data_IF_960794961079
#
_entry.id   IF_960794961079
#
_cell.length_a   1.000
_cell.length_b   1.000
_cell.length_c   1.000
_cell.angle_alpha   90.00
_cell.angle_beta   90.00
_cell.angle_gamma   90.00
#
_symmetry.space_group_name_H-M   'P 1'
#
loop_
_entity.id
_entity.type
_entity.pdbx_description
1 polymer ?
#
# COMPACT_ATOMS: atom_id res chain seq x y z
N UNK A 1 66.86 33.24 16.70
CA UNK A 1 65.64 33.10 16.25
C UNK A 1 65.10 31.99 16.48
N UNK A 2 63.89 31.46 16.73
CA UNK A 2 63.41 30.21 16.69
C UNK A 2 62.16 29.84 15.44
N UNK A 3 62.23 29.26 14.66
CA UNK A 3 61.32 29.00 14.54
C UNK A 3 60.30 27.79 14.24
N UNK A 4 58.97 27.84 15.27
CA UNK A 4 58.79 27.13 15.43
C UNK A 4 57.58 25.93 14.61
N UNK A 5 57.88 25.53 13.58
CA UNK A 5 57.03 24.41 12.84
C UNK A 5 56.03 23.95 13.24
N UNK A 6 54.75 24.03 13.81
CA UNK A 6 53.02 23.65 13.77
C UNK A 6 53.49 22.90 13.03
N UNK A 7 53.15 21.36 13.89
CA UNK A 7 52.76 20.36 12.87
C UNK A 7 51.08 19.68 11.85
N UNK A 8 51.45 19.94 10.97
CA UNK A 8 49.80 20.18 10.27
C UNK A 8 49.18 18.36 10.55
N UNK A 9 48.89 18.85 12.25
CA UNK A 9 47.75 17.28 12.30
C UNK A 9 46.27 17.56 11.81
N UNK A 10 46.20 17.80 10.40
CA UNK A 10 45.24 17.58 9.84
C UNK A 10 44.94 15.94 9.91
N UNK A 11 44.37 15.51 10.98
CA UNK A 11 44.34 14.40 11.42
C UNK A 11 43.08 13.39 10.55
N UNK A 12 43.88 12.65 10.23
CA UNK A 12 42.55 11.34 9.33
C UNK A 12 41.66 10.48 10.34
N UNK A 13 40.92 11.63 10.29
CA UNK A 13 39.47 11.16 10.95
C UNK A 13 39.14 9.90 9.75
N UNK A 14 39.24 8.65 10.69
CA UNK A 14 38.46 7.65 9.77
C UNK A 14 37.14 7.85 9.82
N UNK A 15 36.52 7.32 8.33
CA UNK A 15 35.33 7.65 8.51
C UNK A 15 34.18 7.02 9.23
N UNK A 16 34.88 5.71 10.05
CA UNK A 16 34.05 4.87 10.87
C UNK A 16 33.87 6.28 12.22
N UNK A 17 35.04 7.14 12.86
CA UNK A 17 34.96 8.20 13.69
C UNK A 17 33.48 8.59 13.75
N UNK A 18 33.30 9.67 12.26
CA UNK A 18 32.30 10.06 11.96
C UNK A 18 30.81 9.74 12.43
N UNK A 19 30.61 8.35 11.86
CA UNK A 19 29.25 7.48 12.10
C UNK A 19 29.32 7.66 13.56
N UNK A 20 30.11 7.42 14.37
CA UNK A 20 30.11 7.32 16.13
C UNK A 20 29.82 9.04 16.92
N UNK A 21 30.31 9.81 16.12
CA UNK A 21 30.28 10.97 16.94
C UNK A 21 28.95 12.06 16.94
N UNK A 22 28.34 12.06 18.40
CA UNK A 22 27.40 12.58 18.82
C UNK A 22 27.30 14.30 17.82
N UNK A 23 28.77 15.29 18.05
CA UNK A 23 28.92 16.68 17.76
C UNK A 23 28.44 16.64 16.49
N UNK A 24 28.61 15.64 15.51
CA UNK A 24 28.04 15.96 13.73
C UNK A 24 26.74 16.27 13.91
N UNK A 25 25.95 15.15 15.01
CA UNK A 25 23.87 15.48 14.77
C UNK A 25 23.80 16.75 14.91
N UNK A 26 24.75 17.62 16.26
CA UNK A 26 24.05 18.69 16.83
C UNK A 26 24.83 20.03 15.92
N UNK A 27 26.13 19.66 15.29
CA UNK A 27 26.12 20.37 14.22
C UNK A 27 25.65 20.65 12.69
N UNK A 28 25.16 19.82 12.03
CA UNK A 28 23.69 19.64 11.11
C UNK A 28 22.71 20.32 11.56
N UNK A 29 22.11 19.84 13.10
CA UNK A 29 21.10 20.43 12.83
C UNK A 29 21.23 22.00 13.56
N UNK A 30 21.73 22.56 13.96
CA UNK A 30 22.67 23.59 14.27
C UNK A 30 22.34 24.57 12.99
N UNK A 31 23.65 24.16 11.44
CA UNK A 31 23.42 24.67 10.46
C UNK A 31 22.12 24.56 9.69
N UNK A 32 20.95 23.45 9.75
CA UNK A 32 19.58 23.25 9.33
C UNK A 32 18.84 24.54 10.19
N UNK A 33 18.99 24.89 10.97
CA UNK A 33 18.82 25.64 12.30
C UNK A 33 17.21 24.91 13.23
N UNK A 34 17.25 23.58 13.32
CA UNK A 34 16.71 22.98 14.02
C UNK A 34 17.20 22.52 15.30
N UNK A 35 18.08 22.73 15.67
CA UNK A 35 18.92 22.94 17.10
C UNK A 35 17.87 23.85 17.94
N UNK A 36 17.09 23.56 19.06
CA UNK A 36 15.88 23.79 19.76
C UNK A 36 16.30 23.52 21.48
N UNK A 37 17.37 24.13 21.61
CA UNK A 37 17.82 23.69 23.07
C UNK A 37 17.68 24.51 24.38
N UNK A 38 16.20 25.73 23.88
CA UNK A 38 14.73 26.00 24.92
C UNK A 38 13.98 24.80 24.94
N UNK A 39 13.77 24.78 24.19
CA UNK A 39 12.38 23.56 23.98
C UNK A 39 13.12 22.07 24.32
N UNK A 40 14.07 21.87 24.64
CA UNK A 40 14.94 20.56 24.87
C UNK A 40 14.72 20.78 26.70
N UNK A 41 13.88 21.82 27.20
CA UNK A 41 13.93 21.70 28.74
C UNK A 41 12.54 21.37 28.91
N UNK A 42 11.52 21.56 28.23
CA UNK A 42 10.51 20.57 28.40
C UNK A 42 10.69 18.84 28.30
N UNK A 43 11.36 18.23 29.23
CA UNK A 43 10.42 17.00 29.38
C UNK A 43 9.65 15.73 29.26
N UNK A 44 8.69 16.36 28.34
CA UNK A 44 7.56 15.80 28.26
C UNK A 44 7.55 15.30 26.68
N UNK A 45 6.82 13.95 26.56
CA UNK A 45 6.50 13.77 25.20
C UNK A 45 5.48 14.73 24.86
N UNK A 46 5.76 15.56 23.54
CA UNK A 46 4.58 16.44 22.71
C UNK A 46 3.15 15.34 22.48
N UNK A 47 1.91 16.05 22.73
CA UNK A 47 0.83 15.21 22.84
C UNK A 47 0.61 14.92 21.59
N UNK A 48 0.91 15.61 20.68
CA UNK A 48 0.69 15.37 19.25
C UNK A 48 1.65 13.44 18.88
N UNK A 49 2.63 13.87 18.98
CA UNK A 49 3.47 12.48 20.01
C UNK A 49 3.01 11.64 20.00
N UNK A 50 2.02 11.71 21.23
CA UNK A 50 1.41 10.93 21.80
C UNK A 50 0.26 10.06 21.14
N UNK A 51 -0.54 11.16 20.23
CA UNK A 51 -1.84 10.50 19.60
C UNK A 51 -1.30 9.94 17.96
N UNK A 52 -0.01 10.40 18.02
CA UNK A 52 0.66 9.55 16.73
C UNK A 52 1.13 8.32 17.21
N UNK A 53 1.85 7.95 18.15
CA UNK A 53 2.07 6.64 18.91
C UNK A 53 0.78 5.72 18.89
N UNK A 54 -0.50 6.53 18.90
CA UNK A 54 -1.74 5.25 19.23
C UNK A 54 -2.15 5.16 17.98
N UNK A 55 -1.88 6.00 16.90
CA UNK A 55 -2.39 5.66 15.58
C UNK A 55 -1.28 4.87 15.14
N UNK A 56 0.01 4.50 15.07
CA UNK A 56 1.22 4.17 14.86
C UNK A 56 0.56 2.64 14.96
N UNK A 57 0.47 2.17 16.80
CA UNK A 57 -0.22 1.08 17.33
C UNK A 57 -1.18 0.44 16.95
N UNK A 58 -2.28 1.22 15.90
CA UNK A 58 -3.41 1.04 15.29
C UNK A 58 -3.34 0.57 13.89
N UNK A 59 -2.02 1.03 13.30
CA UNK A 59 -1.38 0.73 11.63
C UNK A 59 -1.05 -0.63 12.14
N UNK A 60 -0.41 -1.32 13.31
CA UNK A 60 0.67 -2.24 13.17
C UNK A 60 -0.16 -3.28 13.52
N UNK A 61 -1.47 -2.89 13.98
CA UNK A 61 -2.10 -4.23 14.71
C UNK A 61 -3.35 -4.43 13.53
N UNK A 62 -3.86 -3.39 12.40
CA UNK A 62 -4.32 -3.56 11.12
C UNK A 62 -3.84 -4.63 10.12
N UNK A 63 -2.28 -4.43 9.91
CA UNK A 63 -1.59 -5.11 9.10
C UNK A 63 -1.21 -6.58 9.10
N UNK A 64 -0.71 -6.32 11.33
CA UNK A 64 -1.10 -7.65 11.28
C UNK A 64 -2.22 -8.75 11.29
N UNK A 65 -3.39 -7.84 11.39
CA UNK A 65 -4.67 -8.82 11.19
C UNK A 65 -4.73 -9.25 9.84
N UNK A 66 -4.13 -8.04 8.51
CA UNK A 66 -4.56 -8.78 7.54
C UNK A 66 -3.76 -9.73 7.13
N UNK A 67 -2.13 -9.94 7.58
CA UNK A 67 -1.46 -11.42 7.59
C UNK A 67 -1.80 -12.34 8.33
N UNK A 68 -2.38 -12.36 9.11
CA UNK A 68 -3.31 -13.31 9.91
C UNK A 68 -4.33 -14.18 9.25
N UNK A 69 -5.16 -13.01 8.69
CA UNK A 69 -6.01 -13.55 7.80
C UNK A 69 -5.85 -14.23 6.94
N UNK A 70 -4.32 -13.71 5.78
CA UNK A 70 -4.05 -14.27 5.04
C UNK A 70 -3.13 -15.97 4.96
N UNK A 71 -2.80 -15.59 6.12
CA UNK A 71 -1.62 -17.07 6.63
C UNK A 71 -2.97 -17.85 7.27
N UNK A 72 -3.72 -17.91 7.87
CA UNK A 72 -5.16 -19.02 8.32
C UNK A 72 -6.06 -19.24 7.18
N UNK A 73 -6.36 -18.58 6.36
CA UNK A 73 -7.36 -18.61 5.16
C UNK A 73 -6.32 -19.49 3.49
N UNK A 74 -6.75 -20.75 4.27
CA UNK A 74 -6.57 -21.36 2.63
C UNK A 74 -6.73 -20.90 1.63
N UNK A 75 -7.92 -20.33 1.07
CA UNK A 75 -8.26 -19.85 -0.02
C UNK A 75 -7.28 -18.84 -0.52
N UNK A 76 -7.08 -18.25 0.67
CA UNK A 76 -6.16 -16.86 -0.08
C UNK A 76 -4.25 -17.40 -0.22
N UNK A 77 -4.13 -18.46 -0.16
CA UNK A 77 -2.48 -18.69 -0.90
C UNK A 77 -2.76 -18.77 -2.57
N UNK A 78 -2.39 -17.61 -2.47
CA UNK A 78 -2.81 -17.42 -4.57
C UNK A 78 -1.78 -16.53 -4.48
N UNK A 79 -0.63 -16.18 -5.17
CA UNK A 79 -0.04 -15.00 -6.13
C UNK A 79 -0.62 -13.74 -5.25
N UNK A 80 -1.40 -12.80 -5.53
CA UNK A 80 -2.35 -12.01 -5.79
C UNK A 80 -2.35 -11.29 -4.23
N UNK A 81 -2.45 -12.17 -3.11
CA UNK A 81 -2.39 -12.30 -1.75
C UNK A 81 -1.02 -12.48 -1.14
N UNK A 82 -0.47 -13.07 -1.81
CA UNK A 82 1.36 -13.32 -1.65
C UNK A 82 1.80 -11.78 -1.34
N UNK A 83 1.41 -10.84 -2.46
CA UNK A 83 1.63 -9.34 -2.74
C UNK A 83 1.00 -8.51 -2.47
N UNK A 84 -0.45 -8.69 -1.51
CA UNK A 84 -1.24 -8.00 -0.62
C UNK A 84 -0.60 -8.19 1.03
N UNK A 85 -0.28 -9.36 1.14
CA UNK A 85 0.81 -9.60 2.68
C UNK A 85 2.07 -8.92 2.59
N UNK A 86 2.77 -8.85 1.45
CA UNK A 86 3.91 -8.35 1.47
C UNK A 86 3.96 -6.52 1.35
N UNK A 87 3.08 -5.78 1.01
CA UNK A 87 2.25 -4.93 0.93
C UNK A 87 2.06 -4.57 3.25
N UNK A 88 1.22 -5.21 3.23
CA UNK A 88 0.60 -5.57 4.89
C UNK A 88 2.26 -5.55 5.46
N UNK A 89 2.65 -6.12 5.40
CA UNK A 89 4.35 -6.38 6.04
C UNK A 89 5.34 -4.90 5.77
N UNK A 90 4.99 -4.19 4.59
CA UNK A 90 5.74 -2.99 4.71
C UNK A 90 4.90 -2.18 5.23
N UNK A 91 3.81 -1.99 5.35
CA UNK A 91 3.43 -1.08 6.03
C UNK A 91 3.40 -1.30 7.47
N UNK A 92 3.16 -2.36 7.68
CA UNK A 92 3.63 -2.72 9.30
C UNK A 92 5.06 -2.35 9.92
N UNK A 93 5.89 -2.64 8.93
CA UNK A 93 7.35 -1.89 9.04
C UNK A 93 7.15 -0.66 9.29
N UNK A 94 6.40 -0.10 8.53
CA UNK A 94 6.15 1.69 8.52
C UNK A 94 5.70 1.94 9.95
N UNK A 95 4.92 1.36 10.52
CA UNK A 95 4.38 1.58 11.13
C UNK A 95 5.33 1.45 12.73
N UNK A 96 6.05 0.69 12.76
CA UNK A 96 7.41 0.36 13.57
C UNK A 96 7.87 1.13 13.65
N UNK A 97 8.94 1.36 12.38
CA UNK A 97 9.64 2.68 12.19
C UNK A 97 9.03 4.01 12.50
N UNK A 98 8.28 4.67 12.13
CA UNK A 98 7.97 5.46 12.87
C UNK A 98 7.20 5.63 14.44
N UNK A 99 7.09 4.83 14.90
CA UNK A 99 6.57 4.40 16.47
C UNK A 99 8.14 4.54 17.04
N UNK A 100 9.28 4.08 16.29
CA UNK A 100 10.51 4.05 16.51
C UNK A 100 11.09 6.08 16.34
N UNK A 101 10.69 6.29 15.13
CA UNK A 101 11.37 7.72 14.69
C UNK A 101 10.58 8.49 16.02
N UNK A 102 9.43 8.51 16.36
CA UNK A 102 8.57 9.78 17.23
C UNK A 102 9.28 8.99 18.51
N UNK A 103 9.59 7.90 18.98
CA UNK A 103 10.40 8.17 20.68
C UNK A 103 12.13 8.38 20.43
N UNK A 104 12.78 8.26 19.53
CA UNK A 104 13.78 8.36 19.09
C UNK A 104 13.84 10.25 18.92
N UNK A 105 12.96 10.91 18.71
CA UNK A 105 12.44 12.34 18.22
C UNK A 105 12.82 13.45 19.48
N UNK A 106 13.06 15.04 19.14
CA UNK A 106 13.07 15.89 20.30
C UNK A 106 14.20 15.48 20.48
N UNK A 107 14.54 15.91 22.18
CA UNK A 107 15.76 16.06 22.34
C UNK A 107 16.72 14.75 22.83
N UNK A 108 15.95 13.10 22.61
CA UNK A 108 16.36 11.82 22.12
C UNK A 108 17.54 12.24 21.21
N UNK A 109 17.37 12.55 19.81
CA UNK A 109 17.93 12.80 18.83
C UNK A 109 19.13 13.38 18.66
N UNK A 110 19.95 14.43 19.87
CA UNK A 110 21.33 14.59 20.04
C UNK A 110 21.72 13.32 20.76
N UNK A 111 21.42 12.61 21.39
CA UNK A 111 21.83 11.39 21.91
C UNK A 111 21.58 9.90 21.01
N UNK A 112 21.43 10.33 19.72
CA UNK A 112 22.13 8.86 18.79
C UNK A 112 23.50 9.38 18.51
N UNK A 113 23.86 8.34 17.89
CA UNK A 113 24.99 8.26 17.03
C UNK A 113 24.64 8.47 15.09
N UNK A 114 25.51 9.53 14.34
CA UNK A 114 25.07 9.27 13.24
C UNK A 114 24.73 8.15 12.34
N UNK A 115 25.12 6.92 12.46
CA UNK A 115 24.73 5.77 12.69
C UNK A 115 23.60 5.58 12.98
N UNK A 116 22.87 5.38 14.13
CA UNK A 116 21.68 4.99 14.59
C UNK A 116 20.66 5.95 13.82
N UNK A 117 20.55 7.35 13.89
CA UNK A 117 20.09 8.19 12.92
C UNK A 117 20.06 7.97 11.55
N UNK A 118 21.16 7.29 10.73
CA UNK A 118 20.03 6.89 9.16
C UNK A 118 19.84 5.59 9.50
N UNK A 119 19.62 4.79 10.92
CA UNK A 119 19.03 3.38 10.82
C UNK A 119 17.92 4.14 11.25
N UNK A 120 17.68 5.09 11.65
CA UNK A 120 15.85 5.70 12.43
C UNK A 120 15.56 6.33 10.68
N UNK A 121 15.76 7.10 10.26
CA UNK A 121 15.54 7.36 8.87
C UNK A 121 15.27 6.72 7.82
N UNK A 122 16.54 5.66 7.20
CA UNK A 122 16.71 5.09 5.85
C UNK A 122 15.68 3.54 6.31
N UNK A 123 15.11 3.33 7.68
CA UNK A 123 14.14 2.25 7.83
C UNK A 123 12.97 2.73 7.19
N UNK A 124 12.60 4.17 7.53
CA UNK A 124 11.71 4.48 6.75
C UNK A 124 11.47 4.84 4.96
N UNK A 125 12.60 5.08 4.68
CA UNK A 125 13.00 4.94 3.13
C UNK A 125 13.11 3.48 2.77
N UNK A 126 13.37 2.25 3.71
CA UNK A 126 13.15 1.42 2.88
C UNK A 126 11.67 0.81 3.23
N UNK A 127 11.13 1.33 3.95
CA UNK A 127 9.28 0.64 4.31
C UNK A 127 8.76 1.29 3.31
N UNK A 128 9.06 2.84 2.68
CA UNK A 128 8.46 3.47 1.62
C UNK A 128 8.93 2.40 -0.02
N UNK A 129 9.63 2.35 -0.04
CA UNK A 129 10.45 1.98 -1.38
C UNK A 129 9.95 0.00 -1.44
N UNK A 130 9.42 -0.89 0.10
CA UNK A 130 8.74 -2.10 0.22
C UNK A 130 7.59 -1.71 -0.53
N UNK A 131 6.59 -0.92 -0.11
CA UNK A 131 5.30 -0.65 -0.63
C UNK A 131 5.36 -0.11 -1.94
N UNK A 132 6.43 0.91 -2.57
CA UNK A 132 6.33 1.13 -4.13
C UNK A 132 6.37 0.10 -4.93
N UNK A 133 7.47 -0.73 -4.67
CA UNK A 133 7.49 -2.47 -5.56
C UNK A 133 6.53 -3.03 -5.61
N UNK A 134 6.06 -2.87 -4.03
CA UNK A 134 4.65 -3.81 -3.87
C UNK A 134 3.90 -3.61 -4.56
N UNK A 135 3.31 -2.23 -4.34
CA UNK A 135 2.23 -1.83 -5.94
C UNK A 135 2.65 -2.35 -7.09
N UNK A 136 3.68 -1.76 -7.74
CA UNK A 136 4.19 -2.64 -8.87
C UNK A 136 4.35 -3.87 -9.19
N UNK A 137 4.60 -4.61 -8.06
CA UNK A 137 4.27 -6.33 -8.59
C UNK A 137 2.73 -6.31 -8.72
N UNK A 138 2.03 -5.67 -7.57
CA UNK A 138 0.95 -6.03 -7.84
C UNK A 138 0.37 -5.60 -9.09
N UNK A 139 0.68 -3.92 -9.83
CA UNK A 139 0.31 -3.94 -10.91
C UNK A 139 0.61 -4.67 -12.49
N UNK A 140 1.81 -5.33 -11.83
CA UNK A 140 2.54 -6.54 -13.52
C UNK A 140 1.57 -7.61 -13.40
N UNK A 141 1.68 -8.19 -12.22
CA UNK A 141 0.12 -9.30 -11.87
C UNK A 141 -1.29 -9.37 -12.23
N UNK A 142 -1.71 -8.02 -12.08
CA UNK A 142 -2.93 -7.81 -12.65
C UNK A 142 -3.05 -7.74 -14.09
N UNK A 143 -1.68 -7.04 -14.41
CA UNK A 143 -1.78 -6.90 -16.18
C UNK A 143 -1.29 -8.21 -16.68
N UNK A 144 -0.91 -9.36 -16.65
CA UNK A 144 -0.74 -10.27 -16.86
C UNK A 144 -1.74 -11.21 -16.76
N UNK A 145 -2.62 -11.15 -15.32
CA UNK A 145 -3.76 -11.91 -15.12
C UNK A 145 -4.61 -11.66 -15.73
N UNK A 146 -5.23 -10.21 -16.24
CA UNK A 146 -6.09 -9.75 -17.15
C UNK A 146 -6.11 -9.57 -18.54
N UNK A 147 -4.64 -9.80 -19.28
CA UNK A 147 -4.54 -9.34 -20.48
C UNK A 147 -4.38 -11.39 -21.03
N UNK A 148 -3.72 -12.04 -20.67
CA UNK A 148 -3.60 -13.48 -20.71
C UNK A 148 -5.15 -14.21 -20.53
N UNK A 149 -5.66 -13.80 -20.38
CA UNK A 149 -7.03 -14.67 -20.04
C UNK A 149 -7.32 -15.93 -19.39
N UNK A 150 -5.65 -16.80 -18.86
CA UNK A 150 -5.82 -17.88 -18.41
C UNK A 150 -6.71 -18.47 -17.14
N UNK A 151 -7.18 -19.91 -17.39
CA UNK A 151 -7.94 -20.48 -16.53
C UNK A 151 -6.08 -20.55 -15.97
N UNK A 152 -6.42 -20.86 -14.57
CA UNK A 152 -4.68 -20.59 -13.33
C UNK A 152 -3.83 -22.07 -13.17
N UNK A 153 -3.69 -22.57 -14.82
CA UNK A 153 -3.14 -23.63 -14.63
C UNK A 153 -1.61 -23.55 -14.20
N UNK A 154 -0.91 -24.15 -13.17
CA UNK A 154 -0.07 -24.04 -12.69
C UNK A 154 0.33 -22.63 -12.82
N UNK A 155 0.64 -21.89 -11.58
CA UNK A 155 1.06 -20.95 -11.45
C UNK A 155 2.24 -21.22 -10.45
N UNK A 156 3.68 -20.78 -10.42
CA UNK A 156 4.61 -21.10 -9.80
C UNK A 156 4.49 -20.37 -8.87
N UNK A 157 4.44 -20.59 -7.18
CA UNK A 157 4.60 -19.30 -6.64
C UNK A 157 5.97 -18.83 -5.85
N UNK A 158 7.24 -19.48 -6.75
CA UNK A 158 8.18 -19.45 -6.53
C UNK A 158 8.69 -18.16 -7.28
N UNK A 159 7.86 -17.58 -8.13
CA UNK A 159 8.23 -16.47 -8.76
C UNK A 159 7.87 -15.62 -8.21
N UNK A 160 6.48 -15.68 -7.59
CA UNK A 160 6.19 -14.32 -6.27
C UNK A 160 6.94 -14.09 -5.51
N UNK A 161 7.18 -15.53 -5.02
CA UNK A 161 8.69 -14.99 -3.64
C UNK A 161 9.80 -14.92 -4.11
N UNK A 162 10.74 -14.62 -5.27
CA UNK A 162 11.92 -14.01 -6.13
C UNK A 162 11.38 -12.81 -6.42
N UNK A 163 10.86 -12.35 -7.03
CA UNK A 163 9.79 -11.13 -6.83
C UNK A 163 9.76 -10.04 -5.46
N UNK A 164 9.38 -10.94 -4.93
CA UNK A 164 8.60 -10.31 -3.39
C UNK A 164 10.61 -9.93 -2.51
N UNK A 165 11.03 -11.28 -2.57
CA UNK A 165 12.53 -11.22 -1.95
C UNK A 165 13.44 -10.00 -2.80
N UNK A 166 13.01 -9.58 -4.65
CA UNK A 166 14.17 -8.82 -5.22
C UNK A 166 13.19 -6.97 -4.53
N UNK A 167 12.11 -7.23 -4.60
CA UNK A 167 11.51 -6.13 -4.06
C UNK A 167 12.11 -5.36 -2.62
N UNK A 168 12.06 -6.62 -1.64
CA UNK A 168 13.46 -5.82 -0.88
C UNK A 168 14.61 -5.48 -0.64
N UNK A 169 15.58 -6.62 -1.35
CA UNK A 169 16.56 -6.67 -1.61
C UNK A 169 16.83 -4.67 -2.45
N UNK A 170 16.18 -4.18 -3.21
CA UNK A 170 16.67 -2.98 -3.71
C UNK A 170 15.80 -2.03 -3.05
N UNK A 171 15.18 -2.65 -1.95
CA UNK A 171 14.36 -1.51 -1.03
C UNK A 171 15.50 -1.21 0.31
N UNK A 172 16.22 -1.90 0.63
CA UNK A 172 17.17 -2.13 1.56
C UNK A 172 18.51 -1.48 0.80
N UNK A 173 18.95 -1.60 -0.27
CA UNK A 173 19.87 -0.69 -0.84
C UNK A 173 19.69 0.65 -0.79
N UNK A 174 18.21 0.71 -1.52
CA UNK A 174 17.80 2.50 -1.66
C UNK A 174 18.22 2.81 -0.21
N UNK A 175 16.95 2.13 0.53
CA UNK A 175 17.34 3.20 1.75
C UNK A 175 19.08 3.24 2.86
N UNK A 176 19.61 2.20 2.69
CA UNK A 176 21.00 2.03 3.06
C UNK A 176 22.09 2.99 2.33
N UNK A 177 21.94 3.40 1.24
CA UNK A 177 23.04 4.21 0.13
C UNK A 177 23.88 4.99 0.97
N UNK A 178 22.87 5.93 1.69
CA UNK A 178 23.35 7.32 3.04
C UNK A 178 24.41 6.62 3.83
N UNK A 179 24.37 5.43 4.34
CA UNK A 179 24.97 4.74 4.89
C UNK A 179 26.53 4.18 4.71
N UNK A 180 26.32 3.98 3.21
CA UNK A 180 27.10 3.32 2.48
C UNK A 180 28.03 4.42 1.84
N UNK A 181 27.83 5.59 2.21
CA UNK A 181 28.62 6.94 2.04
C UNK A 181 27.73 8.05 1.00
N UNK A 182 26.48 8.06 0.61
CA UNK A 182 26.18 9.11 -0.04
C UNK A 182 25.00 10.17 0.83
N UNK A 183 25.75 10.56 1.82
CA UNK A 183 25.71 11.71 2.78
C UNK A 183 26.28 12.70 2.50
N UNK A 184 25.89 13.75 3.60
CA UNK A 184 26.45 14.91 3.63
C UNK A 184 27.52 15.70 4.64
N UNK A 185 28.13 14.21 5.46
CA UNK A 185 28.57 14.37 6.91
C UNK A 185 29.80 15.57 6.85
N UNK A 186 30.23 15.85 5.42
CA UNK A 186 31.71 16.76 5.44
C UNK A 186 31.03 17.76 4.39
N UNK A 187 29.82 18.03 4.33
CA UNK A 187 29.66 18.66 2.99
C UNK A 187 28.16 19.47 3.48
N UNK A 188 27.94 20.44 4.49
CA UNK A 188 27.22 20.78 5.03
C UNK A 188 26.31 21.43 3.74
N UNK A 189 26.71 22.54 3.06
CA UNK A 189 25.91 23.22 2.34
C UNK A 189 25.29 22.40 1.63
N UNK A 190 25.37 20.77 1.09
CA UNK A 190 24.51 19.87 0.49
C UNK A 190 23.54 19.33 1.17
N UNK A 191 23.68 19.45 2.54
CA UNK A 191 22.40 18.66 3.33
C UNK A 191 20.65 19.53 2.97
N UNK A 192 20.22 18.20 2.99
CA UNK A 192 18.68 18.87 3.79
C UNK A 192 18.25 19.35 4.26
N UNK A 193 17.18 20.57 4.60
CA UNK A 193 16.89 21.24 5.98
C UNK A 193 15.49 20.41 6.22
N UNK A 194 14.96 19.08 5.92
CA UNK A 194 13.81 17.79 5.68
C UNK A 194 15.01 17.54 6.61
N UNK A 195 15.66 16.73 6.69
CA UNK A 195 16.95 15.56 6.89
C UNK A 195 18.14 16.04 6.78
N UNK A 196 18.64 16.42 8.42
CA UNK A 196 20.04 17.09 8.03
C UNK A 196 20.93 16.38 7.88
N UNK A 197 20.89 15.07 7.71
CA UNK A 197 22.29 14.17 7.19
C UNK A 197 22.12 13.88 6.11
N UNK A 198 21.39 13.83 5.73
CA UNK A 198 21.21 13.40 4.14
C UNK A 198 21.71 14.67 2.95
N UNK A 199 22.46 13.98 1.94
CA UNK A 199 22.48 14.99 0.76
C UNK A 199 21.49 15.52 -0.04
N UNK A 200 21.65 16.33 -0.78
CA UNK A 200 19.66 16.69 -1.45
C UNK A 200 20.01 15.96 -2.26
N UNK A 201 21.28 15.15 -3.33
CA UNK A 201 21.14 14.95 -4.52
C UNK A 201 21.02 13.39 -4.19
N UNK A 202 20.69 12.66 -3.38
CA UNK A 202 20.09 11.61 -3.08
C UNK A 202 18.71 11.82 -2.63
N UNK A 203 18.15 12.80 -2.01
CA UNK A 203 16.59 13.25 -2.06
C UNK A 203 16.25 13.42 -3.07
N UNK A 204 16.92 13.97 -3.96
CA UNK A 204 16.35 14.34 -5.83
C UNK A 204 16.00 13.24 -6.14
N UNK A 205 17.11 12.08 -5.81
CA UNK A 205 17.29 10.89 -6.58
C UNK A 205 16.13 10.06 -6.56
N UNK A 206 15.96 9.79 -5.17
CA UNK A 206 14.55 9.18 -4.50
C UNK A 206 12.93 9.39 -4.76
N UNK A 207 13.10 10.80 -4.89
CA UNK A 207 11.65 11.29 -4.60
C UNK A 207 11.74 11.65 -6.47
N UNK A 208 12.39 11.12 -7.61
CA UNK A 208 12.68 11.08 -8.84
C UNK A 208 12.38 9.81 -9.22
N UNK A 209 12.95 9.01 -8.77
CA UNK A 209 12.73 7.15 -8.54
C UNK A 209 11.53 7.24 -8.79
N UNK A 210 10.84 7.52 -7.15
CA UNK A 210 9.41 6.90 -6.75
C UNK A 210 8.55 7.64 -7.68
N UNK A 211 8.95 9.20 -7.53
CA UNK A 211 7.70 9.20 -8.51
C UNK A 211 7.49 8.72 -10.29
N UNK A 212 8.47 8.76 -10.82
CA UNK A 212 8.66 8.19 -12.03
C UNK A 212 7.81 6.54 -12.00
N UNK A 213 8.47 5.68 -10.47
CA UNK A 213 7.74 4.09 -10.75
C UNK A 213 6.00 4.59 -10.40
N UNK A 214 5.77 5.52 -9.78
CA UNK A 214 3.90 5.70 -9.27
C UNK A 214 3.38 5.99 -11.00
N UNK A 215 4.59 6.93 -11.57
CA UNK A 215 3.78 7.26 -13.00
C UNK A 215 3.63 6.13 -13.61
N UNK A 216 4.23 5.23 -13.62
CA UNK A 216 4.70 3.76 -14.43
C UNK A 216 3.26 2.97 -13.94
N UNK A 217 3.43 3.07 -12.66
CA UNK A 217 1.89 2.30 -12.38
C UNK A 217 0.73 3.20 -12.96
N UNK A 218 0.01 4.06 -12.43
CA UNK A 218 -0.69 5.09 -13.52
C UNK A 218 -1.05 4.93 -14.81
N UNK A 219 -0.03 4.68 -15.69
CA UNK A 219 -0.08 4.38 -17.26
C UNK A 219 -0.42 3.05 -17.10
N UNK A 220 -0.06 2.03 -16.64
CA UNK A 220 -0.35 0.64 -16.58
C UNK A 220 -1.56 0.53 -16.47
N UNK A 221 -2.34 1.21 -15.12
CA UNK A 221 -4.13 1.17 -14.34
C UNK A 221 -4.54 1.59 -15.54
N UNK A 222 -4.15 2.84 -16.56
CA UNK A 222 -4.89 3.57 -17.41
C UNK A 222 -4.97 1.91 -18.88
N UNK A 223 -3.50 1.90 -19.14
CA UNK A 223 -3.93 0.85 -20.03
C UNK A 223 -4.70 -0.02 -20.09
N UNK A 224 -4.74 -0.90 -18.35
CA UNK A 224 -5.43 -2.32 -18.33
C UNK A 224 -7.01 -2.02 -18.01
N UNK A 225 -7.45 -0.22 -17.48
CA UNK A 225 -8.67 0.47 -17.61
C UNK A 225 -9.57 0.07 -19.10
N UNK A 226 -8.56 0.72 -19.64
CA UNK A 226 -8.56 1.23 -21.04
C UNK A 226 -8.95 -0.04 -22.18
N UNK A 227 -8.51 -1.38 -21.79
CA UNK A 227 -8.53 -2.56 -22.44
C UNK A 227 -9.17 -3.08 -21.98
N UNK A 228 -9.63 -3.92 -20.29
CA UNK A 228 -11.42 -4.07 -19.78
C UNK A 228 -12.71 -3.02 -20.60
N UNK A 229 -12.38 -1.98 -20.58
CA UNK A 229 -13.41 -1.20 -21.05
C UNK A 229 -13.99 -1.65 -22.88
N UNK A 230 -12.90 -1.32 -23.18
CA UNK A 230 -12.53 -1.76 -24.96
C UNK A 230 -13.31 -3.40 -24.84
N UNK A 231 -12.92 -4.35 -24.66
CA UNK A 231 -12.95 -5.35 -24.64
C UNK A 231 -14.68 -5.84 -23.83
N UNK A 232 -15.42 -4.94 -22.71
CA UNK A 232 -16.11 -4.60 -22.38
C UNK A 232 -17.55 -4.56 -23.68
N UNK A 233 -17.18 -3.49 -24.49
CA UNK A 233 -18.38 -2.62 -25.25
C UNK A 233 -18.16 -3.91 -26.38
N UNK A 234 -17.07 -4.38 -27.07
CA UNK A 234 -16.84 -5.25 -28.10
C UNK A 234 -17.72 -6.91 -27.83
N UNK A 235 -17.49 -6.83 -25.98
CA UNK A 235 -18.57 -8.11 -25.79
C UNK A 235 -20.35 -7.79 -25.78
N UNK A 236 -20.69 -6.60 -25.38
CA UNK A 236 -22.18 -6.70 -25.27
C UNK A 236 -22.68 -6.64 -27.06
N UNK A 237 -21.78 -6.56 -27.82
CA UNK A 237 -22.24 -5.79 -29.44
C UNK A 237 -22.49 -7.67 -29.98
N UNK A 238 -21.90 -8.51 -29.39
CA UNK A 238 -22.08 -10.08 -29.97
C UNK A 238 -22.96 -11.00 -28.61
N UNK A 239 -23.93 -11.48 -29.65
CA UNK A 239 -25.91 -12.27 -28.29
C UNK A 239 -25.01 -12.67 -27.03
N UNK A 240 -23.86 -13.10 -26.60
CA UNK A 240 -23.73 -14.05 -25.54
C UNK A 240 -23.12 -13.11 -24.58
N UNK A 241 -24.62 -12.27 -23.83
CA UNK A 241 -24.39 -11.33 -22.93
C UNK A 241 -24.13 -11.28 -21.38
N UNK A 242 -24.92 -12.10 -20.83
CA UNK A 242 -24.80 -12.04 -19.61
C UNK A 242 -23.52 -13.18 -19.29
N UNK A 243 -23.30 -14.20 -19.60
CA UNK A 243 -21.42 -14.62 -19.33
C UNK A 243 -20.43 -14.01 -19.42
N UNK A 244 -20.51 -12.74 -20.20
CA UNK A 244 -19.63 -12.20 -20.73
C UNK A 244 -19.49 -10.65 -19.48
N UNK A 245 -21.01 -10.32 -19.56
CA UNK A 245 -21.01 -9.07 -18.75
C UNK A 245 -20.96 -9.32 -17.20
N UNK A 246 -20.91 -10.36 -16.62
CA UNK A 246 -20.73 -10.86 -15.24
C UNK A 246 -19.01 -11.47 -14.65
N UNK A 247 -18.37 -11.38 -15.66
CA UNK A 247 -17.02 -11.61 -15.81
C UNK A 247 -16.39 -10.12 -16.04
N UNK A 248 -16.84 -9.07 -16.84
CA UNK A 248 -16.45 -8.00 -16.86
C UNK A 248 -16.38 -6.98 -16.02
N UNK A 249 -17.58 -7.32 -14.98
CA UNK A 249 -18.22 -6.74 -13.75
C UNK A 249 -17.14 -6.96 -12.16
N UNK A 250 -16.74 -8.21 -12.74
CA UNK A 250 -15.71 -8.64 -11.35
C UNK A 250 -14.36 -7.71 -11.53
N UNK A 251 -13.84 -8.24 -12.70
CA UNK A 251 -12.53 -7.43 -13.62
C UNK A 251 -12.39 -6.00 -12.91
N UNK A 252 -13.45 -5.32 -13.75
CA UNK A 252 -13.58 -4.13 -13.11
C UNK A 252 -13.82 -3.35 -11.53
N UNK A 253 -14.46 -4.22 -10.52
CA UNK A 253 -14.67 -4.13 -9.26
C UNK A 253 -13.12 -4.35 -8.25
N UNK A 254 -12.54 -5.51 -9.03
CA UNK A 254 -10.94 -5.98 -8.25
C UNK A 254 -10.17 -4.62 -8.93
N UNK A 255 -10.15 -4.46 -10.45
CA UNK A 255 -9.87 -2.87 -10.48
C UNK A 255 -9.70 -1.44 -10.05
N UNK A 256 -10.96 -1.43 -9.57
CA UNK A 256 -11.67 0.12 -9.21
C UNK A 256 -10.89 -0.16 -7.75
N UNK A 257 -10.34 -1.29 -6.85
CA UNK A 257 -10.01 -1.43 -5.73
C UNK A 257 -8.27 -0.76 -5.44
N UNK A 258 -7.53 -1.46 -6.55
CA UNK A 258 -6.25 -1.25 -6.95
C UNK A 258 -6.46 0.12 -7.39
N UNK A 259 -7.11 0.85 -8.06
CA UNK A 259 -7.29 2.47 -8.66
C UNK A 259 -7.23 3.10 -6.60
N UNK A 260 -8.41 2.93 -5.96
CA UNK A 260 -8.38 3.49 -5.12
C UNK A 260 -7.61 3.41 -4.23
N UNK A 261 -6.75 2.08 -4.11
CA UNK A 261 -5.19 1.82 -3.34
C UNK A 261 -4.85 3.32 -4.09
N UNK A 262 -4.10 2.90 -5.18
CA UNK A 262 -3.02 4.01 -5.60
C UNK A 262 -3.49 5.59 -5.51
N UNK A 263 -4.92 5.86 -5.92
CA UNK A 263 -5.00 7.55 -5.72
C UNK A 263 -4.59 7.84 -3.91
N UNK A 264 -5.27 6.97 -3.02
CA UNK A 264 -5.26 7.16 -1.61
C UNK A 264 -3.59 7.68 -1.54
N UNK A 265 -2.69 6.54 -2.19
CA UNK A 265 -0.88 6.01 -2.08
C UNK A 265 -0.44 7.38 -2.46
N UNK A 266 -0.95 7.75 -3.63
CA UNK A 266 -0.64 8.85 -4.21
C UNK A 266 -0.85 10.34 -3.59
N UNK A 267 -2.07 10.63 -3.02
CA UNK A 267 -2.86 11.64 -2.07
C UNK A 267 -2.07 12.07 -0.74
N UNK A 268 -2.03 10.66 0.07
CA UNK A 268 -0.84 10.62 1.29
C UNK A 268 0.66 10.89 0.90
N UNK A 269 1.61 10.43 -0.16
CA UNK A 269 2.96 10.51 -0.19
C UNK A 269 3.02 11.52 -1.31
N UNK A 270 2.46 12.52 -1.85
CA UNK A 270 2.57 13.83 -3.09
C UNK A 270 2.97 14.58 -2.51
N UNK A 271 2.31 15.26 -1.12
CA UNK A 271 2.80 16.26 -0.47
C UNK A 271 3.92 16.30 -0.10
N UNK A 272 4.30 15.11 0.54
CA UNK A 272 5.58 15.04 1.24
C UNK A 272 6.82 15.01 -0.01
N UNK A 273 6.96 14.24 -1.75
CA UNK A 273 7.47 14.48 -2.14
C UNK A 273 7.81 16.10 -2.71
N UNK A 274 6.79 16.91 -2.90
CA UNK A 274 6.72 18.28 -3.23
C UNK A 274 7.54 19.03 -2.08
N UNK A 275 7.12 18.42 -0.59
CA UNK A 275 8.34 19.20 -0.18
C UNK A 275 9.76 19.03 0.40
N UNK A 276 9.94 17.37 -0.16
CA UNK A 276 11.09 16.85 -0.20
C UNK A 276 12.12 18.11 -1.84
N UNK A 277 11.34 17.94 -2.96
CA UNK A 277 11.66 18.93 -3.98
C UNK A 277 12.27 20.36 -3.34
N UNK A 278 11.35 20.83 -3.43
CA UNK A 278 11.26 22.36 -2.35
C UNK A 278 12.51 22.05 -1.73
N UNK A 279 12.87 21.11 -0.56
CA UNK A 279 13.80 21.16 0.10
C UNK A 279 15.16 21.06 -0.88
N UNK A 280 15.38 20.46 -1.56
CA UNK A 280 16.51 20.38 -2.42
C UNK A 280 16.75 21.90 -3.18
N UNK A 281 15.72 22.34 -3.92
CA UNK A 281 15.65 23.39 -4.42
C UNK A 281 15.75 24.71 -3.60
N UNK A 282 15.34 25.25 -1.87
CA UNK A 282 15.55 26.15 -1.40
C UNK A 282 17.14 26.12 -0.28
N UNK A 283 17.00 27.41 -0.46
CA UNK A 283 18.57 27.64 0.38
C UNK A 283 17.95 27.26 1.76
N UNK A 284 19.06 27.01 2.82
CA UNK A 284 18.65 26.22 4.31
C UNK A 284 18.44 27.65 5.00
N UNK A 285 17.61 27.75 6.04
CA UNK A 285 16.85 28.46 6.98
C UNK A 285 16.18 29.62 6.23
N UNK A 286 16.08 29.55 4.81
CA UNK A 286 14.76 30.19 4.31
C UNK A 286 13.32 29.85 4.04
N UNK A 287 13.15 28.60 3.70
CA UNK A 287 11.33 27.80 3.39
C UNK A 287 11.26 27.22 4.59
N UNK A 288 10.09 28.20 5.48
CA UNK A 288 9.76 28.01 6.95
C UNK A 288 8.51 26.47 6.87
N UNK A 289 8.10 26.42 5.69
CA UNK A 289 7.29 25.63 5.58
C UNK A 289 8.21 23.67 5.43
N UNK A 290 9.11 23.52 5.65
CA UNK A 290 10.61 22.66 6.13
C UNK A 290 10.24 22.41 7.22
N UNK A 291 10.54 23.28 8.45
CA UNK A 291 10.33 23.08 9.67
C UNK A 291 9.02 22.37 10.31
N UNK A 292 7.93 22.68 9.05
CA UNK A 292 6.80 22.08 9.55
C UNK A 292 7.00 20.53 8.94
N UNK A 293 7.74 19.90 8.64
CA UNK A 293 7.74 19.00 8.08
C UNK A 293 6.94 17.45 8.71
N UNK A 294 6.85 17.49 10.03
CA UNK A 294 6.35 16.75 10.81
C UNK A 294 4.77 16.37 10.04
N UNK A 295 3.54 17.32 9.72
CA UNK A 295 2.30 16.74 9.19
C UNK A 295 2.53 16.05 7.87
N UNK A 296 3.36 16.48 7.35
CA UNK A 296 3.35 16.01 5.73
C UNK A 296 4.16 14.57 5.52
N UNK A 297 5.09 13.92 6.60
CA UNK A 297 5.55 12.32 7.82
C UNK A 297 4.25 11.54 8.11
N UNK A 298 3.44 12.30 8.70
CA UNK A 298 2.21 11.76 9.51
C UNK A 298 1.48 11.23 8.43
N UNK A 299 0.80 12.14 7.34
CA UNK A 299 -0.11 12.21 6.26
C UNK A 299 0.47 11.10 5.77
N UNK A 300 1.45 10.60 5.05
CA UNK A 300 2.60 9.64 4.67
C UNK A 300 2.08 8.44 5.23
N UNK A 301 2.74 8.20 6.23
CA UNK A 301 2.10 7.17 7.83
C UNK A 301 0.75 7.05 7.37
N UNK A 302 -0.20 7.78 7.60
CA UNK A 302 -1.59 7.46 7.66
C UNK A 302 -1.90 6.40 6.70
N UNK A 303 -1.19 6.49 5.44
CA UNK A 303 -1.55 5.49 4.42
C UNK A 303 -1.27 4.27 4.46
N UNK A 304 -0.68 3.72 5.14
CA UNK A 304 -0.44 2.53 5.71
C UNK A 304 -1.73 2.06 6.60
N UNK A 305 -2.30 2.75 6.99
CA UNK A 305 -3.67 2.45 7.80
C UNK A 305 -4.58 2.01 6.79
N UNK A 306 -4.81 2.81 5.75
CA UNK A 306 -5.55 2.80 4.60
C UNK A 306 -6.08 1.73 3.58
N UNK A 307 -4.78 0.87 4.05
CA UNK A 307 -4.69 -0.26 2.91
C UNK A 307 -5.54 -1.52 3.50
N UNK A 308 -5.51 -2.01 4.82
CA UNK A 308 -6.54 -2.91 5.38
C UNK A 308 -7.77 -2.29 5.37
N UNK A 309 -8.62 -0.80 5.73
CA UNK A 309 -9.57 -0.28 5.49
C UNK A 309 -10.25 -0.25 4.36
N UNK A 310 -9.68 -0.45 3.14
CA UNK A 310 -10.05 -0.46 1.73
C UNK A 310 -10.17 -1.74 1.05
N UNK A 311 -9.51 -2.73 2.24
CA UNK A 311 -9.85 -4.33 1.31
C UNK A 311 -10.81 -5.11 2.05
N UNK A 312 -11.57 -4.37 3.47
CA UNK A 312 -12.41 -4.83 3.83
C UNK A 312 -13.70 -4.34 3.70
N UNK A 313 -13.35 -2.82 2.88
CA UNK A 313 -14.71 -2.19 2.52
C UNK A 313 -15.15 -2.83 0.79
N UNK A 314 -14.11 -3.08 0.41
CA UNK A 314 -13.73 -3.41 -1.38
C UNK A 314 -14.26 -5.05 -1.37
N UNK A 315 -13.63 -6.03 -0.49
CA UNK A 315 -13.26 -7.21 -1.08
C UNK A 315 -14.08 -7.99 -0.21
N UNK A 316 -15.38 -8.24 -0.09
CA UNK A 316 -16.34 -9.29 0.25
C UNK A 316 -15.59 -10.63 0.79
N UNK A 317 -14.81 -10.99 0.40
CA UNK A 317 -13.97 -12.41 0.92
C UNK A 317 -13.13 -12.27 1.79
N UNK A 318 -12.42 -10.83 1.91
CA UNK A 318 -11.54 -10.78 2.64
C UNK A 318 -12.16 -10.03 4.11
N UNK A 319 -13.39 -9.32 3.53
CA UNK A 319 -14.16 -8.98 4.70
C UNK A 319 -14.84 -9.98 5.61
N UNK A 320 -15.55 -11.59 4.89
CA UNK A 320 -15.91 -12.44 5.59
C UNK A 320 -14.65 -13.21 6.53
N UNK A 321 -13.34 -13.18 5.56
CA UNK A 321 -12.55 -13.90 6.64
C UNK A 321 -11.91 -12.73 8.06
N UNK A 322 -12.26 -11.53 7.37
CA UNK A 322 -11.78 -10.74 9.16
C UNK A 322 -12.79 -11.40 9.79
N UNK A 323 -14.07 -11.00 9.70
CA UNK A 323 -15.20 -11.23 10.46
C UNK A 323 -15.07 -12.12 11.38
N UNK A 324 -15.12 -13.49 10.45
CA UNK A 324 -14.71 -14.88 10.81
C UNK A 324 -13.66 -14.61 12.71
N UNK A 325 -12.50 -14.04 11.90
CA UNK A 325 -11.45 -14.52 12.74
C UNK A 325 -11.46 -13.41 14.11
N UNK A 326 -12.54 -12.21 13.91
CA UNK A 326 -12.57 -11.09 15.28
C UNK A 326 -14.03 -12.24 15.66
N UNK A 327 -14.54 -13.09 15.23
CA UNK A 327 -15.99 -13.77 16.01
C UNK A 327 -14.61 -14.60 16.29
N UNK A 328 -13.77 -15.75 16.27
CA UNK A 328 -13.17 -16.97 17.10
C UNK A 328 -12.86 -15.95 18.36
N UNK A 329 -12.44 -14.75 17.95
CA UNK A 329 -11.60 -14.20 18.82
C UNK A 329 -12.72 -14.19 20.16
N UNK A 330 -13.80 -14.37 20.39
CA UNK A 330 -15.46 -14.68 20.73
C UNK A 330 -14.99 -16.45 21.24
N UNK A 331 -14.86 -16.68 22.69
CA UNK A 331 -15.44 -18.07 23.04
C UNK A 331 -16.39 -18.59 22.38
N UNK A 332 -16.49 -20.27 21.76
CA UNK A 332 -17.32 -21.38 21.42
C UNK A 332 -18.24 -21.01 22.43
N UNK A 333 -19.66 -20.78 22.11
CA UNK A 333 -20.05 -20.79 22.67
C UNK A 333 -21.45 -22.42 21.79
N UNK A 334 -21.46 -23.40 21.51
CA UNK A 334 -21.57 -24.61 21.19
C UNK A 334 -22.07 -24.51 19.79
N UNK A 335 -21.86 -24.91 18.61
CA UNK A 335 -22.49 -24.92 17.44
C UNK A 335 -23.24 -27.01 17.91
N UNK A 336 -24.40 -27.05 17.48
CA UNK A 336 -24.73 -27.28 15.75
C UNK A 336 -25.84 -26.73 15.15
N UNK A 337 -26.37 -25.51 14.18
CA UNK A 337 -27.04 -25.65 13.32
C UNK A 337 -27.77 -25.18 13.16
N UNK A 338 -27.94 -23.58 13.33
CA UNK A 338 -29.28 -22.80 13.22
C UNK A 338 -29.18 -21.47 11.93
N UNK A 339 -29.70 -21.93 11.14
CA UNK A 339 -29.48 -20.93 10.04
C UNK A 339 -29.44 -19.23 10.51
N UNK A 340 -28.76 -18.73 10.02
CA UNK A 340 -28.30 -17.64 10.41
C UNK A 340 -28.99 -16.28 8.89
N UNK A 341 -29.87 -15.38 9.89
CA UNK A 341 -30.69 -14.39 8.95
C UNK A 341 -29.88 -13.26 8.68
N UNK A 342 -29.84 -12.54 7.85
CA UNK A 342 -29.03 -11.93 7.59
C UNK A 342 -29.31 -10.68 8.76
N UNK A 343 -28.23 -9.20 9.12
CA UNK A 343 -29.00 -7.93 9.99
C UNK A 343 -29.59 -7.36 8.54
N UNK A 344 -30.50 -7.00 9.03
CA UNK A 344 -30.95 -5.39 8.23
C UNK A 344 -30.41 -4.44 8.61
N UNK A 345 -29.49 -3.48 7.68
CA UNK A 345 -29.49 -2.13 7.70
C UNK A 345 -30.53 -1.51 7.19
N UNK A 346 -31.32 -0.69 7.74
CA UNK A 346 -32.16 0.23 7.31
C UNK A 346 -31.80 1.51 6.39
N UNK A 347 -32.30 2.04 5.00
CA UNK A 347 -32.08 3.08 4.68
C UNK A 347 -31.89 2.97 2.91
N UNK A 348 -32.83 3.74 2.42
CA UNK A 348 -32.90 4.17 1.25
C UNK A 348 -32.57 2.72 0.27
N UNK A 349 -33.99 2.28 0.02
CA UNK A 349 -34.91 1.45 -1.14
C UNK A 349 -34.94 2.72 -2.04
N UNK A 350 -34.80 2.56 -3.73
CA UNK A 350 -34.94 3.86 -4.55
C UNK A 350 -35.75 2.80 -5.71
N UNK A 351 -37.25 3.52 -5.24
CA UNK A 351 -38.47 2.31 -5.78
C UNK A 351 -38.26 2.28 -7.20
N UNK A 352 -38.77 1.49 -7.86
CA UNK A 352 -38.89 0.91 -9.14
C UNK A 352 -40.36 0.52 -9.44
N UNK A 353 -41.63 0.74 -9.61
CA UNK A 353 -42.74 0.66 -9.83
C UNK A 353 -42.48 -0.12 -11.00
N UNK A 354 -43.38 -2.04 -10.89
CA UNK A 354 -43.93 -2.49 -11.53
C UNK A 354 -45.33 -2.76 -11.34
N UNK A 355 -46.52 -2.35 -12.49
CA UNK A 355 -47.93 -2.53 -12.29
C UNK A 355 -48.02 -4.27 -12.46
N UNK A 356 -49.05 -4.78 -11.35
CA UNK A 356 -49.57 -5.91 -12.02
C UNK A 356 -50.73 -5.54 -12.60
N UNK A 357 -51.28 -6.08 -13.37
CA UNK A 357 -52.75 -6.50 -13.83
C UNK A 357 -53.11 -7.99 -14.32
N UNK A 358 -54.18 -7.83 -13.33
CA UNK A 358 -54.98 -9.69 -13.51
C UNK A 358 -56.25 -10.02 -14.01
N UNK A 359 -55.88 -10.98 -14.62
CA UNK A 359 -57.34 -11.32 -15.16
C UNK A 359 -57.21 -13.02 -15.75
N UNK A 360 -58.14 -13.62 -14.56
CA UNK A 360 -58.91 -15.26 -14.99
C UNK A 360 -60.16 -14.37 -14.77
N UNK A 361 -60.91 -15.83 -16.00
CA UNK A 361 -60.86 -17.22 -15.01
C UNK A 361 -60.64 -17.80 -16.67
N UNK A 362 -61.28 -18.92 -16.95
CA UNK A 362 -62.25 -20.26 -15.92
C UNK A 362 -62.22 -21.64 -16.78
N UNK A 363 -63.43 -22.19 -16.70
CA UNK A 363 -64.09 -23.57 -16.46
C UNK A 363 -64.06 -24.16 -18.16
N UNK A 364 -64.38 -24.85 -18.90
CA UNK A 364 -64.70 -26.42 -18.21
C UNK A 364 -64.41 -27.61 -19.34
N UNK A 365 -64.37 -28.86 -18.93
CA UNK A 365 -64.71 -30.11 -19.49
C UNK A 365 -64.11 -30.52 -20.61
N UNK A 366 -64.16 -31.88 -21.13
CA UNK A 366 -63.81 -32.48 -22.20
C UNK A 366 -62.63 -34.16 -22.15
N UNK A 367 -63.66 -35.29 -22.52
CA UNK A 367 -63.30 -36.28 -22.47
C UNK A 367 -62.29 -36.86 -23.56
N UNK A 368 -61.95 -38.07 -23.29
CA UNK A 368 -60.97 -39.01 -24.76
C UNK A 368 -62.27 -40.18 -24.63
N UNK A 369 -61.69 -40.72 -25.87
CA UNK A 369 -60.98 -40.89 -26.90
C UNK A 369 -61.70 -41.56 -27.94
N UNK A 370 -61.01 -41.30 -29.55
CA UNK A 370 -60.80 -42.00 -30.73
C UNK A 370 -59.90 -42.71 -31.40
N UNK A 371 -59.81 -44.05 -31.42
CA UNK A 371 -59.07 -44.48 -32.68
C UNK A 371 -59.31 -45.51 -33.93
N UNK A 372 -59.15 -44.68 -34.59
CA UNK A 372 -59.36 -45.87 -36.18
C UNK A 372 -58.02 -45.90 -37.39
N UNK A 373 -57.75 -47.17 -37.14
CA UNK A 373 -56.74 -46.99 -38.44
C UNK A 373 -57.29 -47.32 -39.52
N UNK A 374 -56.70 -47.18 -40.70
CA UNK A 374 -57.11 -47.38 -42.31
C UNK A 374 -55.69 -47.81 -42.79
N UNK A 375 -55.73 -48.63 -43.91
CA UNK A 375 -54.83 -49.45 -44.58
C UNK A 375 -54.56 -48.59 -45.98
N UNK A 376 -52.65 -49.08 -46.49
CA UNK A 376 -52.61 -48.44 -47.69
C UNK A 376 -51.22 -49.20 -48.08
N UNK A 377 -51.25 -49.78 -48.74
CA UNK A 377 -50.09 -50.57 -49.32
C UNK A 377 -49.49 -49.80 -50.55
N UNK A 378 -47.91 -49.86 -50.55
CA UNK A 378 -47.49 -49.33 -51.98
C UNK A 378 -45.85 -50.36 -51.84
N UNK A 379 -46.00 -51.00 -52.99
CA UNK A 379 -44.92 -52.11 -53.37
C UNK A 379 -43.79 -51.45 -54.35
N UNK A 380 -42.73 -51.19 -53.88
CA UNK A 380 -41.83 -51.59 -55.03
C UNK A 380 -40.03 -52.49 -54.33
N UNK A 381 -39.78 -53.81 -54.94
CA UNK A 381 -39.62 -54.11 -55.91
C UNK A 381 -38.76 -53.09 -56.90
N UNK A 382 -37.43 -53.27 -56.61
CA UNK A 382 -36.20 -53.97 -57.33
C UNK A 382 -34.64 -53.78 -56.42
#
# INVERSE_FOLDING_TARGET
>A
MGSTSVPLVKALRSPVSDYVNYDIIVRHYNYTGKLNTSADKENGIKMSSVVFILICCFIILENIFVLLTIWKTKKFHRPMYYFIGNLALSDLLAGVAYTANLLLSGATTYKLTPAQWFLREGSMFVALSASVFSLLAIAIERYITMLKMKLHNGSNSFRSFLLISACWVISLVLGGLPIMGWNCLGALASCSTVLPLYHKHYILFCTTVFTLLLLAIVILYCRIYSLVRTRSRRLTFRKNISKASRSSEKSLALLKTVIIVLSVFIACWAPLFILLLLDVGCKVKTCDILFRAEYFLVLAVLNSGTNPIIYTLTNKEMRRAFIRILSCCKCPGGDPAGKFKRPIIAGVEFSRSKSDNSSHPQKDDGDNPETVMSSGNVNSSS
#
